data_IF_282877155655
#
_entry.id   IF_282877155655
#
_cell.length_a   1.000
_cell.length_b   1.000
_cell.length_c   1.000
_cell.angle_alpha   90.00
_cell.angle_beta   90.00
_cell.angle_gamma   90.00
#
_symmetry.space_group_name_H-M   'P 1'
#
loop_
_entity.id
_entity.type
_entity.pdbx_description
1 polymer ?
#
# COMPACT_ATOMS: atom_id res chain seq x y z
N UNK A 1 -17.59 -6.25 -3.86
CA UNK A 1 -17.08 -6.20 -5.52
C UNK A 1 -16.25 -7.29 -5.14
N UNK A 2 -16.15 -7.97 -6.14
CA UNK A 2 -14.74 -9.07 -5.89
C UNK A 2 -13.89 -8.53 -6.77
N UNK A 3 -12.54 -8.93 -6.42
CA UNK A 3 -11.35 -8.57 -7.13
C UNK A 3 -10.31 -9.59 -6.59
N UNK A 4 -9.47 -9.50 -7.53
CA UNK A 4 -8.01 -10.07 -7.25
C UNK A 4 -6.65 -8.93 -7.19
N UNK A 5 -6.05 -9.34 -5.51
CA UNK A 5 -4.58 -8.73 -5.21
C UNK A 5 -3.41 -9.44 -5.59
N UNK A 6 -2.85 -8.85 -6.44
CA UNK A 6 -1.52 -9.44 -6.15
C UNK A 6 -0.32 -8.46 -5.37
N UNK A 7 0.18 -8.80 -4.55
CA UNK A 7 1.10 -8.04 -3.62
C UNK A 7 2.60 -8.46 -3.25
N UNK A 8 3.38 -7.76 -4.02
CA UNK A 8 5.11 -8.06 -3.69
C UNK A 8 5.93 -7.47 -2.69
N UNK A 9 6.52 -7.66 -1.74
CA UNK A 9 7.50 -7.03 -0.82
C UNK A 9 8.47 -7.17 -0.98
N UNK A 10 9.48 -6.16 -1.20
CA UNK A 10 11.00 -6.57 -1.84
C UNK A 10 12.18 -5.48 -0.81
N UNK A 11 12.77 -5.96 0.08
CA UNK A 11 13.51 -5.18 0.68
C UNK A 11 14.57 -4.51 -0.59
N UNK A 12 15.34 -3.14 0.16
CA UNK A 12 16.69 -2.80 -0.65
C UNK A 12 17.54 -2.16 0.32
N UNK A 13 18.38 -2.09 -0.24
CA UNK A 13 19.51 -0.98 0.61
C UNK A 13 19.00 -0.03 1.28
N UNK A 14 18.22 0.57 1.08
CA UNK A 14 17.91 1.87 1.76
C UNK A 14 16.64 1.65 2.10
N UNK A 15 15.56 0.76 2.40
CA UNK A 15 14.24 0.78 2.06
C UNK A 15 13.80 -0.96 2.02
N UNK A 16 12.96 -0.32 1.22
CA UNK A 16 11.66 -1.48 0.78
C UNK A 16 10.72 -1.18 -0.36
N UNK A 17 10.04 -2.15 -1.31
CA UNK A 17 9.49 -1.58 -2.81
C UNK A 17 8.18 -2.74 -1.87
N UNK A 18 6.71 -1.79 -2.49
CA UNK A 18 5.62 -2.84 -2.79
C UNK A 18 5.11 -2.27 -3.86
N UNK A 19 4.99 -3.41 -4.41
CA UNK A 19 4.15 -3.61 -5.29
C UNK A 19 2.97 -4.23 -5.67
N UNK A 20 1.68 -3.33 -5.91
CA UNK A 20 0.47 -4.27 -6.17
C UNK A 20 -0.48 -4.35 -7.36
N UNK A 21 -1.07 -5.07 -7.17
CA UNK A 21 -1.97 -5.09 -8.84
C UNK A 21 -3.27 -5.71 -8.27
N UNK A 22 -4.57 -4.88 -8.33
CA UNK A 22 -5.73 -5.23 -8.24
C UNK A 22 -6.30 -5.06 -9.46
N UNK A 23 -7.47 -6.09 -9.42
CA UNK A 23 -8.10 -6.42 -11.14
C UNK A 23 -9.19 -6.77 -10.55
N UNK A 24 -10.30 -5.64 -10.65
CA UNK A 24 -11.57 -6.10 -10.46
C UNK A 24 -12.25 -6.03 -11.76
N UNK A 25 -13.34 -7.12 -10.79
CA UNK A 25 -14.35 -8.08 -11.70
C UNK A 25 -15.23 -6.87 -13.50
N UNK A 26 -15.35 -5.34 -12.71
CA UNK A 26 -15.52 -4.38 -14.23
C UNK A 26 -14.32 -4.17 -15.29
N UNK A 27 -13.49 -5.00 -14.51
CA UNK A 27 -11.92 -4.89 -15.53
C UNK A 27 -11.29 -3.79 -15.29
N UNK A 28 -11.25 -2.94 -14.28
CA UNK A 28 -10.19 -2.16 -13.95
C UNK A 28 -9.49 -2.65 -13.44
N UNK A 29 -7.98 -1.86 -13.55
CA UNK A 29 -7.05 -2.66 -12.92
C UNK A 29 -6.48 -1.58 -11.96
N UNK A 30 -6.03 -1.81 -10.83
CA UNK A 30 -5.08 -0.54 -10.36
C UNK A 30 -3.62 -1.22 -10.32
N UNK A 31 -2.44 -0.74 -10.68
CA UNK A 31 -1.42 -1.00 -10.71
C UNK A 31 -0.46 0.22 -10.02
N UNK A 32 0.34 -0.65 -9.00
CA UNK A 32 0.98 0.48 -8.50
C UNK A 32 2.75 -0.04 -7.72
N UNK A 33 3.68 1.01 -8.15
CA UNK A 33 5.07 0.73 -6.92
C UNK A 33 4.94 1.81 -6.21
N UNK A 34 4.90 1.24 -5.17
CA UNK A 34 5.92 2.41 -4.15
C UNK A 34 7.18 1.77 -3.77
N UNK A 35 8.19 2.52 -3.57
CA UNK A 35 9.23 2.76 -2.83
C UNK A 35 9.84 3.67 -1.72
N UNK A 36 9.56 2.72 -0.46
CA UNK A 36 9.67 2.98 0.34
C UNK A 36 10.98 3.54 1.13
N UNK A 37 11.38 4.67 1.39
CA UNK A 37 12.99 5.15 1.59
C UNK A 37 13.24 5.27 3.07
N UNK A 38 13.66 4.79 4.04
CA UNK A 38 14.44 5.21 5.15
C UNK A 38 15.21 6.25 5.40
N UNK A 39 14.17 7.21 5.96
CA UNK A 39 15.02 8.80 6.10
C UNK A 39 15.31 9.10 8.21
N UNK A 40 14.75 8.00 8.82
CA UNK A 40 14.93 7.86 10.09
C UNK A 40 14.99 6.69 10.46
N UNK A 41 15.29 5.97 11.90
CA UNK A 41 14.95 4.58 12.46
C UNK A 41 13.81 4.72 12.32
N UNK A 42 12.63 3.03 11.80
CA UNK A 42 11.67 3.37 11.55
C UNK A 42 10.68 4.08 10.98
N UNK A 43 11.11 4.96 10.31
CA UNK A 43 10.42 6.38 9.29
C UNK A 43 10.87 6.31 8.09
N UNK A 44 9.89 6.18 7.13
CA UNK A 44 10.10 6.24 5.57
C UNK A 44 9.19 7.15 4.95
N UNK A 45 10.39 7.72 3.64
CA UNK A 45 9.14 8.37 2.74
C UNK A 45 8.90 7.45 1.75
N UNK A 46 7.73 7.86 1.03
CA UNK A 46 6.84 7.20 0.21
C UNK A 46 7.16 7.95 -1.30
N UNK A 47 7.79 7.25 -2.21
CA UNK A 47 7.64 7.38 -3.48
C UNK A 47 6.85 7.26 -4.86
N UNK A 48 6.23 7.61 -5.42
CA UNK A 48 6.07 7.00 -6.44
C UNK A 48 6.77 7.36 -7.89
N UNK A 49 7.02 6.59 -9.04
CA UNK A 49 7.77 6.84 -10.10
C UNK A 49 9.23 7.86 -9.49
N UNK A 50 9.75 8.01 -8.26
CA UNK A 50 10.91 8.74 -7.71
C UNK A 50 10.31 9.90 -7.58
N UNK A 51 9.12 10.47 -7.21
CA UNK A 51 8.50 11.85 -6.50
C UNK A 51 8.19 11.84 -5.53
N UNK A 52 8.40 12.24 -4.30
CA UNK A 52 7.76 11.84 -3.01
C UNK A 52 6.13 12.30 -3.00
N UNK A 53 5.42 11.39 -2.56
CA UNK A 53 4.17 11.53 -2.26
C UNK A 53 3.82 11.30 -0.73
N UNK A 54 4.32 11.01 -0.18
CA UNK A 54 3.78 10.50 1.33
C UNK A 54 5.15 10.01 2.27
N UNK A 55 4.25 9.81 3.77
CA UNK A 55 5.57 9.11 4.40
C UNK A 55 4.94 7.81 5.67
N UNK A 56 5.79 7.13 6.15
CA UNK A 56 4.94 6.29 6.87
C UNK A 56 6.06 6.23 7.70
N UNK A 57 5.71 5.04 8.89
CA UNK A 57 6.59 4.27 9.95
C UNK A 57 6.19 2.84 9.89
N UNK A 58 7.55 1.82 10.11
CA UNK A 58 7.37 0.58 10.70
C UNK A 58 7.78 0.57 12.40
N UNK A 59 6.76 0.07 13.31
CA UNK A 59 6.96 -0.88 14.45
C UNK A 59 6.68 -2.48 14.45
N UNK A 60 6.97 -2.75 14.62
CA UNK A 60 6.72 -4.51 15.10
C UNK A 60 6.26 -5.08 13.70
N UNK A 61 5.46 -5.92 13.52
CA UNK A 61 4.97 -5.94 12.71
C UNK A 61 3.68 -5.36 11.85
N UNK A 62 3.94 -3.88 12.26
CA UNK A 62 3.20 -2.68 11.30
C UNK A 62 3.19 -1.66 10.99
N UNK A 63 2.88 -1.92 9.60
CA UNK A 63 3.68 -0.60 8.65
C UNK A 63 2.49 0.14 8.15
N UNK A 64 2.85 1.67 8.87
CA UNK A 64 1.61 2.57 7.96
C UNK A 64 2.24 3.81 7.14
N UNK A 65 1.40 3.80 6.13
CA UNK A 65 1.78 5.11 5.50
C UNK A 65 0.45 5.76 5.14
N UNK A 66 0.88 7.13 4.62
CA UNK A 66 -0.14 8.05 3.96
C UNK A 66 0.06 8.81 2.77
N UNK A 67 -0.48 9.00 1.45
CA UNK A 67 0.21 9.62 0.66
C UNK A 67 -1.12 10.17 -0.13
N UNK A 68 -0.38 11.70 -0.68
CA UNK A 68 -1.06 12.78 -1.66
C UNK A 68 -1.07 12.14 -3.04
N UNK A 69 -1.88 11.54 -3.89
CA UNK A 69 -2.10 11.36 -5.62
C UNK A 69 -2.98 11.97 -5.94
N UNK A 70 -2.46 12.56 -6.98
CA UNK A 70 -3.56 13.81 -7.35
C UNK A 70 -4.06 14.63 -6.13
N UNK A 71 -5.21 14.97 -6.35
CA UNK A 71 -6.02 15.73 -5.04
C UNK A 71 -6.52 14.41 -3.91
N UNK A 72 -6.67 13.14 -3.98
CA UNK A 72 -6.80 12.35 -3.10
C UNK A 72 -5.62 12.03 -2.11
N UNK A 73 -5.79 11.99 -0.95
CA UNK A 73 -5.24 11.64 0.10
C UNK A 73 -5.82 10.00 0.81
N UNK A 74 -5.14 9.24 0.90
CA UNK A 74 -4.94 7.81 0.93
C UNK A 74 -3.86 7.29 2.38
N UNK A 75 -4.31 6.36 2.85
CA UNK A 75 -3.93 6.28 4.25
C UNK A 75 -3.74 4.49 3.92
N UNK A 76 -2.94 3.89 4.67
CA UNK A 76 -2.73 2.20 4.10
C UNK A 76 -1.88 1.51 5.61
N UNK A 77 -2.07 1.17 6.00
CA UNK A 77 -1.82 0.10 7.24
C UNK A 77 -2.00 -1.24 7.04
N UNK A 78 -0.95 -1.73 7.25
CA UNK A 78 -0.39 -3.37 7.37
C UNK A 78 0.16 -3.84 8.34
N UNK A 79 -0.99 -5.24 8.88
CA UNK A 79 -0.39 -6.07 9.35
C UNK A 79 0.51 -7.42 9.31
N UNK A 80 1.91 -7.82 9.74
CA UNK A 80 1.98 -8.42 8.73
C UNK A 80 2.43 -9.78 9.14
N UNK A 81 1.98 -11.05 8.34
CA UNK A 81 2.14 -12.53 9.65
C UNK A 81 3.25 -13.51 8.33
N UNK A 82 3.29 -14.31 9.17
CA UNK A 82 4.41 -15.66 8.26
C UNK A 82 3.36 -15.74 6.64
N UNK A 83 1.94 -15.44 7.17
CA UNK A 83 0.91 -15.94 6.37
C UNK A 83 -0.06 -15.41 5.32
N UNK A 84 0.34 -13.93 5.98
CA UNK A 84 -0.79 -13.40 5.47
C UNK A 84 -0.36 -11.37 5.38
N UNK A 85 -1.13 -11.08 4.98
CA UNK A 85 -0.96 -9.59 5.02
C UNK A 85 -2.07 -9.09 5.12
N UNK A 86 -2.48 -8.06 5.99
CA UNK A 86 -3.72 -7.67 6.36
C UNK A 86 -3.80 -6.43 6.48
N UNK A 87 -4.59 -5.30 5.15
CA UNK A 87 -3.87 -4.30 5.14
C UNK A 87 -5.39 -3.56 5.54
N UNK A 88 -5.40 -2.37 5.61
CA UNK A 88 -6.44 -1.54 6.14
C UNK A 88 -5.90 -0.61 5.37
N UNK A 89 -7.30 0.11 4.39
CA UNK A 89 -6.64 1.30 4.11
C UNK A 89 -8.26 2.48 3.79
N UNK A 90 -7.92 3.50 3.58
CA UNK A 90 -8.99 4.94 3.74
C UNK A 90 -8.69 5.42 1.98
N UNK A 91 -9.66 6.57 1.54
CA UNK A 91 -9.03 7.18 1.13
C UNK A 91 -9.86 8.16 0.58
N UNK A 92 -9.89 9.76 1.38
CA UNK A 92 -10.73 10.93 0.94
C UNK A 92 -11.90 11.03 0.04
N UNK A 93 -12.04 10.56 -1.36
CA UNK A 93 -12.44 10.45 -2.61
C UNK A 93 -12.58 9.11 -3.41
N UNK A 94 -13.34 9.04 -3.70
CA UNK A 94 -14.08 7.83 -4.98
C UNK A 94 -14.18 8.19 -5.83
N UNK A 95 -14.51 7.90 -7.15
CA UNK A 95 -15.37 8.09 -8.33
C UNK A 95 -16.63 9.16 -7.75
N UNK A 96 -17.30 8.59 -6.54
CA UNK A 96 -18.32 9.66 -6.52
C UNK A 96 -18.35 11.16 -5.63
N UNK A 97 -17.14 11.04 -5.15
CA UNK A 97 -16.41 11.96 -4.22
C UNK A 97 -16.89 11.15 -2.68
N UNK A 98 -17.06 10.49 -2.42
CA UNK A 98 -17.67 9.97 -0.78
C UNK A 98 -15.85 9.22 -0.53
N UNK A 99 -16.06 9.55 0.67
CA UNK A 99 -14.81 8.78 1.95
C UNK A 99 -15.00 7.32 1.65
N UNK A 100 -13.85 6.53 1.64
CA UNK A 100 -13.78 4.96 1.27
C UNK A 100 -12.74 4.64 2.11
N UNK A 101 -13.48 3.13 2.78
CA UNK A 101 -12.42 3.01 3.63
C UNK A 101 -12.24 1.21 3.22
N UNK A 102 -11.27 0.46 3.31
CA UNK A 102 -11.39 -1.08 2.79
C UNK A 102 -10.69 -1.84 3.90
N UNK A 103 -11.08 -3.25 4.17
CA UNK A 103 -10.39 -4.00 4.46
C UNK A 103 -9.65 -4.90 3.69
N UNK A 104 -8.53 -6.09 3.45
CA UNK A 104 -8.51 -6.72 3.22
C UNK A 104 -7.68 -8.12 3.64
N UNK A 105 -7.36 -9.24 3.61
CA UNK A 105 -6.59 -10.36 4.17
C UNK A 105 -5.84 -11.20 2.63
N UNK A 106 -4.59 -10.17 2.63
CA UNK A 106 -3.55 -11.12 1.74
C UNK A 106 -3.23 -12.30 1.75
N UNK A 107 -3.26 -13.22 1.50
CA UNK A 107 -2.50 -14.66 1.43
C UNK A 107 -1.38 -15.13 0.46
N UNK A 108 -0.49 -15.66 1.37
CA UNK A 108 0.91 -15.76 0.95
C UNK A 108 0.41 -17.37 -0.34
N UNK A 109 0.68 -17.22 -1.50
CA UNK A 109 0.49 -18.26 -2.74
C UNK A 109 1.40 -19.16 -2.57
N UNK A 110 1.29 -20.51 -2.04
CA UNK A 110 2.60 -21.06 -2.22
C UNK A 110 3.33 -20.89 -3.77
N UNK A 111 4.86 -21.04 -3.71
CA UNK A 111 5.22 -20.26 -5.39
C UNK A 111 5.37 -21.86 -6.07
#
# INVERSE_FOLDING_TARGET
>A
MAYRVQQTSLSTANGFEIVFKHQFDDGTVTDARFTMTWVAPHIFRVDVSGTPVGHGYIFDAYCHYHLKVGDAFVEASYRSSAETVEVFGSSTKNADGNYIAWQEIIRRTAA
#
